data_IF_096980315805
#
_entry.id   IF_096980315805
#
_cell.length_a   1.000
_cell.length_b   1.000
_cell.length_c   1.000
_cell.angle_alpha   90.00
_cell.angle_beta   90.00
_cell.angle_gamma   90.00
#
_symmetry.space_group_name_H-M   'P 1'
#
loop_
_entity.id
_entity.type
_entity.pdbx_description
1 polymer ?
#
# COMPACT_ATOMS: atom_id res chain seq x y z
N UNK A 1 -20.85 -12.89 -19.93
CA UNK A 1 -22.06 -12.57 -19.08
C UNK A 1 -21.78 -10.63 -18.51
N UNK A 2 -23.25 -10.79 -20.09
CA UNK A 2 -23.16 -9.02 -19.89
C UNK A 2 -23.02 -8.27 -18.94
N UNK A 3 -22.14 -7.15 -18.17
CA UNK A 3 -22.25 -6.02 -17.19
C UNK A 3 -23.02 -5.09 -17.79
N UNK A 4 -24.16 -4.86 -16.67
CA UNK A 4 -25.23 -3.47 -16.81
C UNK A 4 -24.31 -2.62 -16.91
N UNK A 5 -24.47 -1.38 -17.65
CA UNK A 5 -24.02 -0.38 -17.10
C UNK A 5 -25.29 0.23 -16.79
N UNK A 6 -24.65 1.39 -15.83
CA UNK A 6 -25.85 1.86 -15.16
C UNK A 6 -25.21 3.81 -15.52
N UNK A 7 -26.15 4.70 -15.71
CA UNK A 7 -26.14 5.61 -16.26
C UNK A 7 -26.04 6.46 -15.11
N UNK A 8 -24.80 7.72 -14.86
CA UNK A 8 -24.58 8.30 -14.10
C UNK A 8 -25.20 9.65 -14.71
N UNK A 9 -26.17 10.22 -13.64
CA UNK A 9 -26.93 11.65 -14.33
C UNK A 9 -26.08 13.26 -13.41
N UNK A 10 -25.55 13.77 -14.50
CA UNK A 10 -24.42 15.01 -13.79
C UNK A 10 -25.56 15.77 -13.34
N UNK A 11 -25.28 16.59 -12.52
CA UNK A 11 -26.11 17.70 -11.82
C UNK A 11 -26.00 18.84 -12.58
N UNK A 12 -26.85 19.70 -12.57
CA UNK A 12 -27.17 20.77 -13.36
C UNK A 12 -26.22 22.33 -12.64
N UNK A 13 -25.69 22.79 -13.32
CA UNK A 13 -25.01 23.63 -12.61
C UNK A 13 -25.95 25.17 -13.16
N UNK A 14 -26.23 25.49 -11.74
CA UNK A 14 -27.22 26.90 -12.14
C UNK A 14 -26.15 28.26 -12.04
N UNK A 15 -25.92 28.66 -12.73
CA UNK A 15 -25.07 30.20 -12.31
C UNK A 15 -25.82 31.05 -12.25
N UNK A 16 -25.33 32.21 -11.11
CA UNK A 16 -25.90 33.10 -10.44
C UNK A 16 -25.62 34.14 -11.35
N UNK A 17 -26.20 35.21 -12.01
CA UNK A 17 -26.09 36.40 -12.42
C UNK A 17 -25.81 37.83 -11.51
N UNK A 18 -24.58 37.79 -11.55
CA UNK A 18 -24.43 39.42 -10.34
C UNK A 18 -24.77 40.59 -11.69
N UNK A 19 -25.70 41.68 -11.16
CA UNK A 19 -26.08 42.72 -12.09
C UNK A 19 -24.89 43.88 -11.27
N UNK A 20 -24.21 43.97 -12.36
CA UNK A 20 -23.49 45.56 -12.18
C UNK A 20 -24.07 46.82 -13.25
N UNK A 21 -25.06 47.79 -12.93
CA UNK A 21 -25.36 48.80 -13.42
C UNK A 21 -24.50 49.93 -12.65
N UNK A 22 -24.08 50.65 -13.68
CA UNK A 22 -23.74 51.61 -13.89
C UNK A 22 -23.57 52.22 -15.43
N UNK A 23 -24.35 53.80 -15.58
CA UNK A 23 -24.19 54.48 -16.39
C UNK A 23 -23.21 55.52 -16.61
N UNK A 24 -22.80 55.85 -17.70
CA UNK A 24 -22.50 57.77 -18.45
C UNK A 24 -21.45 57.16 -19.35
N UNK A 25 -21.20 57.92 -20.07
CA UNK A 25 -21.63 58.69 -21.23
C UNK A 25 -21.06 59.07 -22.30
N UNK A 26 -21.96 59.44 -23.58
CA UNK A 26 -21.74 59.75 -25.18
C UNK A 26 -20.34 60.02 -25.50
N UNK A 27 -19.63 59.73 -26.82
CA UNK A 27 -18.71 60.82 -27.43
C UNK A 27 -18.63 59.67 -28.87
N UNK A 28 -18.44 59.88 -30.06
CA UNK A 28 -18.75 60.10 -31.43
C UNK A 28 -17.22 59.47 -31.24
N UNK A 29 -17.10 59.32 -33.21
CA UNK A 29 -17.76 59.27 -34.37
C UNK A 29 -16.83 57.66 -35.13
N UNK A 30 -17.14 57.41 -36.23
CA UNK A 30 -17.11 56.47 -36.95
C UNK A 30 -15.58 56.32 -37.86
N UNK A 31 -14.93 55.24 -38.39
CA UNK A 31 -14.02 54.85 -39.39
C UNK A 31 -13.75 53.56 -39.71
N UNK A 32 -13.98 53.62 -41.16
CA UNK A 32 -14.38 52.17 -41.70
C UNK A 32 -13.58 51.18 -41.63
N UNK A 33 -13.49 49.72 -42.17
CA UNK A 33 -13.22 49.12 -43.07
C UNK A 33 -12.94 47.63 -42.15
N UNK A 34 -13.58 46.89 -43.05
CA UNK A 34 -13.47 44.75 -43.40
C UNK A 34 -13.44 45.20 -44.86
N UNK A 35 -12.63 44.02 -45.35
CA UNK A 35 -12.38 42.53 -44.92
C UNK A 35 -11.40 42.56 -45.55
N UNK A 36 -10.48 41.31 -44.94
CA UNK A 36 -9.74 40.25 -45.78
C UNK A 36 -9.84 39.44 -44.58
N UNK A 37 -9.49 38.18 -45.44
CA UNK A 37 -9.72 36.67 -44.40
C UNK A 37 -7.86 36.34 -45.15
N UNK A 38 -7.28 35.88 -44.04
CA UNK A 38 -6.06 35.05 -44.29
C UNK A 38 -5.84 33.66 -43.30
N UNK A 39 -5.82 32.65 -44.12
CA UNK A 39 -6.31 31.69 -43.86
C UNK A 39 -4.65 30.82 -43.21
N UNK A 40 -3.87 30.85 -42.04
CA UNK A 40 -2.72 30.21 -41.51
C UNK A 40 -3.09 28.93 -40.88
N UNK A 41 -3.48 27.48 -41.61
CA UNK A 41 -3.42 26.22 -41.00
C UNK A 41 -2.83 26.50 -39.72
N UNK A 42 -2.53 26.23 -38.56
CA UNK A 42 -1.84 25.61 -37.58
C UNK A 42 -2.01 24.42 -37.14
N UNK A 43 -0.86 24.19 -36.92
CA UNK A 43 -0.22 22.46 -36.77
C UNK A 43 -0.94 21.91 -35.93
N UNK A 44 -1.62 20.67 -36.95
CA UNK A 44 -3.03 20.25 -35.74
C UNK A 44 -2.08 19.27 -34.33
N UNK A 45 -2.78 19.94 -33.50
CA UNK A 45 -2.19 19.55 -31.80
C UNK A 45 -2.64 17.86 -32.14
N UNK A 46 -1.68 17.11 -32.40
CA UNK A 46 -2.00 15.66 -31.52
C UNK A 46 -2.49 15.53 -30.52
N UNK A 47 -4.03 15.56 -29.81
CA UNK A 47 -4.08 15.10 -28.81
C UNK A 47 -4.01 13.77 -28.50
N UNK A 48 -2.86 13.03 -28.02
CA UNK A 48 -3.17 12.06 -27.60
C UNK A 48 -3.86 11.47 -26.66
N UNK A 49 -4.95 11.35 -27.41
CA UNK A 49 -6.36 10.35 -26.04
C UNK A 49 -5.85 9.47 -25.90
N UNK A 50 -4.99 9.83 -24.20
CA UNK A 50 -4.73 9.03 -23.25
C UNK A 50 -5.97 7.89 -22.80
N UNK A 51 -6.31 7.19 -23.55
CA UNK A 51 -7.17 6.36 -23.00
C UNK A 51 -7.24 5.84 -21.91
N UNK A 52 -8.29 5.86 -20.46
CA UNK A 52 -7.97 5.94 -19.33
C UNK A 52 -8.05 3.98 -19.11
N UNK A 53 -8.58 3.68 -19.76
CA UNK A 53 -8.54 2.19 -19.24
C UNK A 53 -7.01 0.82 -19.53
N UNK A 54 -6.29 1.40 -19.48
CA UNK A 54 -5.19 0.52 -19.50
C UNK A 54 -4.60 0.15 -17.96
N UNK A 55 -5.61 -0.87 -17.23
CA UNK A 55 -5.70 -0.89 -15.80
C UNK A 55 -4.68 -1.23 -15.37
N UNK A 56 -3.55 -0.66 -14.54
CA UNK A 56 -1.97 -1.08 -14.21
C UNK A 56 -1.77 -2.69 -14.12
N UNK A 57 -0.86 -3.27 -14.78
CA UNK A 57 -0.84 -4.88 -14.52
C UNK A 57 0.53 -4.93 -13.74
N UNK A 58 -0.43 -5.81 -12.45
CA UNK A 58 0.28 -6.07 -11.22
C UNK A 58 1.42 -7.22 -11.61
N UNK A 59 2.03 -7.07 -10.30
CA UNK A 59 2.54 -5.96 -9.92
C UNK A 59 3.20 -5.06 -10.20
N UNK A 60 3.16 -3.59 -9.71
CA UNK A 60 3.65 -2.71 -10.14
C UNK A 60 5.13 -2.55 -9.89
N UNK A 61 5.77 -1.92 -10.91
CA UNK A 61 6.75 -1.87 -10.68
C UNK A 61 8.01 -1.38 -9.70
N UNK A 62 9.46 -1.79 -9.25
CA UNK A 62 9.71 -1.14 -8.06
C UNK A 62 11.17 -1.96 -7.84
N UNK A 63 11.61 -1.57 -6.79
CA UNK A 63 12.63 -2.02 -6.41
C UNK A 63 12.35 -3.94 -5.76
N UNK A 64 13.23 -4.58 -6.79
CA UNK A 64 12.51 -6.30 -6.36
C UNK A 64 11.76 -6.67 -7.02
N UNK A 65 11.84 -8.06 -7.54
CA UNK A 65 10.78 -8.47 -8.25
C UNK A 65 9.87 -9.15 -7.38
N UNK A 66 8.64 -8.75 -7.41
CA UNK A 66 7.60 -9.43 -7.58
C UNK A 66 7.48 -10.52 -7.99
N UNK A 67 6.57 -12.24 -7.27
CA UNK A 67 5.77 -13.38 -7.74
C UNK A 67 5.00 -13.62 -6.74
N UNK A 68 4.07 -14.59 -7.27
CA UNK A 68 2.79 -15.21 -6.53
C UNK A 68 1.35 -14.70 -6.76
N UNK A 69 0.96 -14.22 -5.50
CA UNK A 69 -0.33 -13.84 -5.26
C UNK A 69 -0.23 -12.70 -4.75
N UNK A 70 -0.23 -11.96 -6.10
CA UNK A 70 -0.86 -10.32 -6.14
C UNK A 70 -2.18 -9.96 -6.47
N UNK A 71 -2.24 -8.95 -6.15
CA UNK A 71 -4.20 -8.85 -6.76
C UNK A 71 -4.79 -9.65 -6.42
N UNK A 72 -5.04 -10.52 -4.97
CA UNK A 72 -5.61 -10.99 -4.45
C UNK A 72 -6.42 -10.58 -3.26
N UNK A 73 -5.75 -9.49 -2.53
CA UNK A 73 -6.65 -8.52 -1.38
C UNK A 73 -7.89 -8.35 -1.81
N UNK A 74 -9.46 -8.67 -1.91
CA UNK A 74 -10.53 -8.51 -2.25
C UNK A 74 -11.38 -7.67 -0.95
N UNK A 75 -13.05 -6.58 -0.63
CA UNK A 75 -13.24 -6.55 0.41
C UNK A 75 -14.00 -7.39 0.76
N UNK A 76 -14.23 -8.79 0.40
CA UNK A 76 -14.65 -9.71 1.23
C UNK A 76 -13.14 -10.02 2.19
N UNK A 77 -11.97 -9.93 1.75
CA UNK A 77 -10.68 -10.65 2.43
C UNK A 77 -10.90 -9.40 3.84
N UNK A 78 -10.80 -7.79 3.37
CA UNK A 78 -10.53 -7.03 3.67
C UNK A 78 -11.54 -6.60 5.28
N UNK A 79 -12.77 -7.27 5.03
CA UNK A 79 -13.80 -6.51 6.11
C UNK A 79 -14.33 -8.27 6.49
N UNK A 80 -14.17 -9.11 5.85
CA UNK A 80 -14.69 -10.40 6.46
C UNK A 80 -14.11 -11.13 7.95
N UNK A 81 -14.28 -11.80 8.46
CA UNK A 81 -14.27 -12.93 9.82
C UNK A 81 -13.27 -13.76 9.67
N UNK A 82 -13.56 -13.93 8.71
CA UNK A 82 -11.81 -15.03 8.12
C UNK A 82 -10.22 -15.01 8.33
N UNK A 83 -9.71 -15.94 8.98
CA UNK A 83 -8.47 -15.83 9.15
C UNK A 83 -8.22 -16.35 7.61
N UNK A 84 -7.27 -15.72 7.12
CA UNK A 84 -6.23 -16.13 5.31
C UNK A 84 -5.28 -15.79 5.53
N UNK A 85 -4.33 -16.87 4.42
CA UNK A 85 -2.93 -17.12 4.38
C UNK A 85 -2.66 -16.63 2.99
N UNK A 86 -1.88 -15.50 2.56
CA UNK A 86 -1.22 -15.64 1.53
C UNK A 86 0.44 -15.48 1.34
N UNK A 87 0.81 -15.47 0.40
CA UNK A 87 2.25 -15.93 0.10
C UNK A 87 2.75 -15.28 -0.89
N UNK A 88 4.07 -13.93 -1.23
CA UNK A 88 3.93 -13.28 -2.63
C UNK A 88 5.58 -12.88 -1.97
N UNK A 89 6.04 -14.09 -3.33
CA UNK A 89 7.64 -13.81 -3.45
C UNK A 89 8.08 -12.21 -3.77
N UNK A 90 9.42 -12.30 -2.87
CA UNK A 90 10.14 -10.94 -3.08
C UNK A 90 11.45 -11.52 -3.27
N UNK A 91 11.99 -11.30 -4.66
CA UNK A 91 13.69 -11.61 -4.75
C UNK A 91 14.25 -10.02 -5.40
N UNK A 92 15.40 -9.50 -5.02
CA UNK A 92 16.44 -8.23 -5.28
C UNK A 92 17.29 -9.21 -5.93
N UNK A 93 17.44 -7.88 -6.84
CA UNK A 93 18.25 -8.20 -8.03
C UNK A 93 20.10 -7.73 -7.18
N UNK A 94 19.59 -6.94 -6.45
CA UNK A 94 20.88 -6.62 -5.48
C UNK A 94 20.36 -5.88 -4.11
N UNK A 95 21.20 -5.89 -3.37
CA UNK A 95 21.07 -5.11 -1.80
C UNK A 95 20.74 -3.28 -1.80
N UNK A 96 19.50 -2.96 -1.28
CA UNK A 96 19.11 -1.91 -1.51
C UNK A 96 20.09 -0.70 -0.41
N UNK A 97 20.98 -0.21 -1.34
CA UNK A 97 22.06 0.72 -0.59
C UNK A 97 22.06 1.77 -1.11
N UNK A 98 21.94 2.09 -2.86
CA UNK A 98 22.49 2.76 -3.82
C UNK A 98 21.49 3.93 -3.39
N UNK A 99 21.60 5.14 -3.22
CA UNK A 99 20.71 6.07 -3.38
C UNK A 99 20.13 6.22 -4.60
N UNK A 100 20.42 6.05 -5.45
CA UNK A 100 19.87 5.88 -7.04
C UNK A 100 18.47 4.99 -7.20
N UNK A 101 18.70 3.94 -6.12
CA UNK A 101 17.73 3.34 -5.84
C UNK A 101 16.21 3.56 -4.53
N UNK A 102 16.30 4.94 -4.45
CA UNK A 102 15.07 5.31 -3.78
C UNK A 102 14.36 5.62 -4.35
N UNK A 103 14.46 6.36 -6.28
CA UNK A 103 13.33 6.64 -6.87
C UNK A 103 12.40 5.09 -7.13
N UNK A 104 12.79 4.12 -6.89
CA UNK A 104 12.55 2.58 -7.39
C UNK A 104 11.48 2.22 -6.22
N UNK A 105 11.39 2.80 -4.72
CA UNK A 105 9.66 2.69 -4.14
C UNK A 105 8.62 3.01 -4.41
N UNK A 106 7.65 2.62 -3.79
CA UNK A 106 6.85 3.74 -4.29
C UNK A 106 6.66 5.09 -3.03
N UNK A 107 5.90 5.87 -3.10
CA UNK A 107 5.75 7.45 -2.59
C UNK A 107 5.66 6.87 -1.16
N UNK A 108 5.04 5.72 -0.44
CA UNK A 108 4.95 5.37 0.70
C UNK A 108 6.10 4.46 1.47
N UNK A 109 6.86 3.84 0.81
CA UNK A 109 8.30 2.89 1.20
C UNK A 109 9.32 4.11 1.25
N UNK A 110 8.98 5.14 -0.04
CA UNK A 110 10.85 6.41 0.13
C UNK A 110 10.20 7.15 1.34
N UNK A 111 8.79 7.05 1.88
CA UNK A 111 8.61 8.32 3.13
C UNK A 111 9.00 7.69 4.36
N UNK A 112 8.58 6.13 4.38
CA UNK A 112 8.80 5.37 5.34
C UNK A 112 10.66 5.14 5.77
N UNK A 113 11.60 5.36 4.55
CA UNK A 113 13.39 5.09 4.57
C UNK A 113 13.39 6.59 4.68
N UNK A 114 12.76 7.65 5.08
CA UNK A 114 13.36 9.46 4.69
C UNK A 114 12.66 9.83 6.09
N UNK A 115 11.57 9.43 6.58
CA UNK A 115 11.02 10.31 7.81
C UNK A 115 11.89 8.81 8.94
N UNK A 116 12.28 7.67 8.91
CA UNK A 116 11.99 6.70 9.48
C UNK A 116 10.56 6.13 10.09
N UNK A 117 10.60 5.07 10.73
CA UNK A 117 9.62 4.84 11.33
C UNK A 117 9.99 4.79 12.74
N UNK A 118 9.51 4.19 13.83
CA UNK A 118 9.40 4.41 15.70
C UNK A 118 11.03 4.50 16.08
N UNK A 119 12.41 3.93 15.01
CA UNK A 119 13.20 3.82 15.06
C UNK A 119 13.72 2.29 15.50
N UNK A 120 14.88 1.68 14.86
CA UNK A 120 15.53 0.01 14.91
C UNK A 120 15.46 -0.34 14.07
N UNK A 121 15.48 -2.12 14.14
CA UNK A 121 16.47 -2.82 13.28
C UNK A 121 15.53 -3.14 11.85
N UNK A 122 14.77 -2.51 11.80
CA UNK A 122 13.38 -3.63 10.91
C UNK A 122 12.96 -2.60 9.38
N UNK A 123 13.49 -1.20 9.53
CA UNK A 123 13.02 -0.49 8.48
C UNK A 123 13.04 -1.02 7.06
N UNK A 124 13.91 -1.62 6.63
CA UNK A 124 13.94 -2.58 5.40
C UNK A 124 12.76 -3.38 5.17
N UNK A 125 12.63 -3.95 6.55
CA UNK A 125 11.71 -5.32 7.01
C UNK A 125 10.32 -4.75 6.56
N UNK A 126 9.87 -3.35 7.19
CA UNK A 126 8.64 -2.77 7.06
C UNK A 126 8.97 -2.04 5.82
N UNK A 127 9.97 -1.51 5.19
CA UNK A 127 9.13 -0.79 3.72
C UNK A 127 9.31 -2.16 2.53
N UNK A 128 9.98 -3.21 2.77
CA UNK A 128 9.58 -4.07 1.94
C UNK A 128 8.16 -4.63 2.04
N UNK A 129 7.82 -5.20 3.38
CA UNK A 129 6.45 -6.06 3.68
C UNK A 129 5.52 -4.45 3.04
N UNK A 130 5.83 -3.34 3.04
CA UNK A 130 4.81 -1.88 2.52
C UNK A 130 4.58 -2.09 1.08
N UNK A 131 6.26 -2.45 0.63
CA UNK A 131 6.49 -2.29 -0.97
C UNK A 131 5.62 -3.87 -1.87
N UNK A 132 5.22 -4.78 -0.99
CA UNK A 132 4.57 -6.41 -1.14
C UNK A 132 2.99 -5.69 -1.36
N UNK A 133 2.54 -4.32 -0.72
CA UNK A 133 0.86 -4.65 -0.30
C UNK A 133 0.83 -3.64 -1.52
N UNK A 134 1.78 -2.27 -1.65
CA UNK A 134 1.49 -1.27 -2.44
C UNK A 134 1.03 -1.41 -3.75
N UNK A 135 2.28 -2.52 -4.22
CA UNK A 135 3.02 -3.09 -5.51
C UNK A 135 1.62 -3.90 -6.11
N UNK A 136 1.15 -4.89 -4.89
CA UNK A 136 0.47 -5.71 -5.34
C UNK A 136 -1.11 -5.51 -5.17
N UNK A 137 -1.40 -4.64 -4.44
CA UNK A 137 -3.11 -4.91 -3.61
C UNK A 137 -2.78 -3.22 -3.88
N UNK A 138 -2.18 -2.34 -4.75
CA UNK A 138 -2.23 -0.58 -4.40
C UNK A 138 -2.66 -0.11 -3.08
N UNK A 139 -1.97 -0.90 -2.21
CA UNK A 139 -1.65 -0.10 -1.19
C UNK A 139 -1.00 1.11 -0.87
N UNK A 140 -2.27 2.09 -0.21
CA UNK A 140 -1.42 3.68 0.13
C UNK A 140 -1.37 3.81 1.28
N UNK A 141 0.18 4.13 1.83
CA UNK A 141 0.62 4.55 3.13
C UNK A 141 -0.24 6.21 3.71
N UNK A 142 -1.15 5.34 5.11
CA UNK A 142 -1.78 6.31 5.74
C UNK A 142 -0.94 7.11 6.77
N UNK A 143 -0.14 6.18 7.51
CA UNK A 143 0.66 6.80 8.80
C UNK A 143 1.66 5.57 9.14
N UNK A 144 2.78 6.06 9.68
CA UNK A 144 3.64 5.06 10.58
C UNK A 144 3.57 4.88 11.98
N UNK A 145 4.23 3.80 12.49
CA UNK A 145 3.94 3.13 13.70
C UNK A 145 3.89 4.57 14.77
N UNK A 146 4.42 5.62 14.76
CA UNK A 146 4.76 6.72 15.36
C UNK A 146 3.91 7.48 15.24
N UNK A 147 2.55 7.56 14.10
CA UNK A 147 2.06 8.77 13.79
C UNK A 147 0.55 8.28 14.42
N UNK A 148 0.52 6.67 14.20
CA UNK A 148 -0.88 5.69 14.69
C UNK A 148 -1.02 6.22 16.14
N UNK A 149 -2.41 6.80 16.53
CA UNK A 149 -3.20 6.98 18.37
C UNK A 149 -3.60 5.95 18.20
N UNK A 150 -3.19 5.92 19.99
CA UNK A 150 -3.89 4.53 20.77
C UNK A 150 -4.03 5.27 21.82
N UNK A 151 -5.30 4.81 22.58
CA UNK A 151 -6.28 4.80 23.62
C UNK A 151 -5.53 5.00 25.05
N UNK A 152 -4.54 3.86 24.47
CA UNK A 152 -4.02 3.34 25.64
C UNK A 152 -2.45 2.73 25.72
N UNK A 153 -1.16 2.66 26.12
CA UNK A 153 -0.21 2.59 26.07
C UNK A 153 0.05 1.30 26.51
N UNK A 154 0.50 0.76 25.45
CA UNK A 154 -0.11 -1.11 24.96
C UNK A 154 0.87 -1.27 23.50
N UNK A 155 0.95 -2.36 22.99
CA UNK A 155 0.88 -3.03 21.80
C UNK A 155 0.56 -2.16 20.58
N UNK A 156 1.94 -2.20 19.77
CA UNK A 156 1.63 -0.88 18.72
C UNK A 156 2.04 -2.09 17.07
N UNK A 157 1.23 -1.24 16.20
CA UNK A 157 0.96 -2.14 14.89
C UNK A 157 2.31 -1.17 13.88
N UNK A 158 3.00 -1.60 13.14
CA UNK A 158 4.11 -0.96 12.00
C UNK A 158 3.11 0.37 11.24
N UNK A 159 2.50 0.21 10.80
CA UNK A 159 1.99 0.92 9.96
C UNK A 159 0.29 0.80 10.13
N UNK A 160 -0.54 2.03 8.84
CA UNK A 160 -1.57 2.19 8.97
C UNK A 160 -1.70 2.06 7.76
N UNK A 161 -2.33 1.33 6.21
CA UNK A 161 -2.29 1.26 5.23
C UNK A 161 -4.08 1.38 4.73
N UNK A 162 -4.09 2.00 3.42
CA UNK A 162 -5.36 2.42 2.67
C UNK A 162 -5.53 0.96 1.46
N UNK A 163 -6.55 0.09 1.43
CA UNK A 163 -6.42 -0.99 0.14
C UNK A 163 -7.88 -0.87 0.32
N UNK A 164 -7.95 -0.96 -1.44
CA UNK A 164 -9.55 -0.78 -1.50
C UNK A 164 -10.53 0.30 -0.94
N UNK A 165 -10.53 1.31 0.08
CA UNK A 165 -10.77 2.05 0.75
C UNK A 165 -11.56 1.89 2.09
N UNK A 166 -10.28 0.87 2.54
CA UNK A 166 -10.70 0.08 4.00
C UNK A 166 -9.08 0.67 4.79
N UNK A 167 -9.28 1.03 5.84
CA UNK A 167 -8.24 1.38 6.42
C UNK A 167 -7.18 -0.06 6.96
N UNK A 168 -6.52 -0.66 6.67
CA UNK A 168 -5.87 -2.19 7.62
C UNK A 168 -4.90 -1.47 7.88
N UNK A 169 -4.60 -1.81 9.30
CA UNK A 169 -3.07 -2.43 10.29
C UNK A 169 -2.34 -3.54 9.42
N UNK A 170 -0.78 -2.69 9.78
CA UNK A 170 -0.21 -3.72 9.01
C UNK A 170 1.04 -4.04 10.32
N UNK A 171 0.95 -5.06 10.88
CA UNK A 171 2.33 -5.63 11.76
C UNK A 171 3.34 -6.56 10.92
N UNK A 172 4.63 -6.30 11.21
CA UNK A 172 5.85 -6.85 10.47
C UNK A 172 6.46 -7.96 11.38
N UNK A 173 7.05 -8.65 10.79
CA UNK A 173 7.84 -9.80 11.74
C UNK A 173 9.12 -10.65 10.50
N UNK A 174 10.03 -11.03 10.77
CA UNK A 174 10.99 -11.86 10.43
C UNK A 174 11.11 -13.24 11.00
N UNK A 175 10.82 -14.02 10.07
CA UNK A 175 10.99 -15.34 10.34
C UNK A 175 12.30 -15.86 9.84
N UNK A 176 13.23 -15.75 10.57
CA UNK A 176 14.98 -16.00 10.98
C UNK A 176 15.58 -16.62 11.56
N UNK A 177 16.57 -17.37 11.20
CA UNK A 177 17.29 -18.56 12.31
C UNK A 177 18.55 -17.58 12.34
N UNK A 178 19.41 -17.49 13.50
CA UNK A 178 20.46 -16.83 14.34
C UNK A 178 21.29 -18.39 14.46
N UNK A 179 22.76 -18.38 13.79
CA UNK A 179 23.02 -17.95 12.73
C UNK A 179 22.55 -18.26 11.66
N UNK A 180 22.93 -17.47 10.81
CA UNK A 180 22.00 -17.93 9.14
C UNK A 180 22.07 -18.88 8.76
N UNK A 181 21.04 -19.86 7.71
CA UNK A 181 21.15 -20.93 7.55
C UNK A 181 20.79 -22.20 8.49
N UNK A 182 21.05 -21.89 9.75
CA UNK A 182 20.55 -23.19 10.28
C UNK A 182 18.94 -22.87 10.48
N UNK A 183 18.46 -24.35 10.58
CA UNK A 183 16.85 -24.50 10.46
C UNK A 183 16.13 -23.95 11.63
N UNK A 184 15.15 -23.60 10.59
CA UNK A 184 13.15 -22.90 11.63
C UNK A 184 12.84 -23.94 11.94
N UNK A 185 12.71 -23.83 13.16
CA UNK A 185 12.09 -24.77 14.11
C UNK A 185 10.33 -24.66 13.76
N UNK A 186 10.07 -25.78 13.82
CA UNK A 186 8.23 -25.52 13.95
C UNK A 186 8.36 -24.81 14.86
N UNK A 187 8.63 -25.12 16.63
CA UNK A 187 8.49 -24.20 17.95
C UNK A 187 9.05 -22.94 17.62
N UNK A 188 9.75 -22.77 17.18
CA UNK A 188 10.43 -21.61 17.34
C UNK A 188 8.92 -20.57 16.70
N UNK A 189 8.53 -21.22 15.39
CA UNK A 189 7.79 -20.68 14.47
C UNK A 189 6.77 -20.18 15.12
N UNK A 190 5.74 -21.35 15.78
CA UNK A 190 4.59 -21.12 16.74
C UNK A 190 4.42 -20.36 17.81
N UNK A 191 6.00 -20.01 18.08
CA UNK A 191 6.22 -18.86 19.48
C UNK A 191 6.43 -17.34 19.09
N UNK A 192 6.95 -17.74 17.60
CA UNK A 192 6.75 -16.44 17.30
C UNK A 192 5.76 -15.78 16.63
N UNK A 193 4.94 -16.58 16.02
CA UNK A 193 3.43 -15.96 15.32
C UNK A 193 2.21 -16.27 16.10
N UNK A 194 2.23 -16.91 17.04
CA UNK A 194 1.58 -16.52 18.00
C UNK A 194 1.75 -15.22 19.16
N UNK A 195 2.87 -15.26 19.66
CA UNK A 195 2.83 -13.73 20.28
C UNK A 195 2.33 -12.56 19.68
N UNK A 196 2.58 -12.15 17.96
CA UNK A 196 2.67 -11.54 17.37
C UNK A 196 1.13 -11.68 17.06
N UNK A 197 0.30 -12.73 16.41
CA UNK A 197 -0.90 -12.36 16.39
C UNK A 197 -1.87 -11.97 17.55
N UNK A 198 -1.09 -12.47 19.12
CA UNK A 198 -1.42 -11.79 20.38
C UNK A 198 -1.60 -10.43 20.83
N UNK A 199 -0.32 -10.01 19.80
CA UNK A 199 0.04 -8.47 19.99
C UNK A 199 -0.83 -7.89 19.27
N UNK A 200 -1.33 -8.07 17.61
CA UNK A 200 -2.15 -7.54 16.63
C UNK A 200 -3.40 -7.42 17.39
N UNK A 201 -3.95 -8.69 18.08
CA UNK A 201 -5.43 -8.55 18.66
C UNK A 201 -5.52 -7.23 19.92
N UNK A 202 -4.03 -6.97 20.38
CA UNK A 202 -4.16 -5.57 21.58
C UNK A 202 -4.17 -4.81 20.89
N UNK A 203 -3.57 -4.69 20.00
CA UNK A 203 -2.86 -3.35 18.93
C UNK A 203 -4.51 -2.92 18.82
N UNK A 204 -5.23 -4.11 18.31
CA UNK A 204 -6.53 -3.34 17.42
C UNK A 204 -7.23 -2.76 18.56
N UNK A 205 -7.63 -3.77 19.67
CA UNK A 205 -8.51 -2.92 20.66
C UNK A 205 -8.03 -1.66 21.75
N UNK A 206 -6.57 -1.41 21.33
CA UNK A 206 -6.48 -0.27 22.29
C UNK A 206 -5.98 1.06 21.09
N UNK A 207 -6.24 0.52 19.55
CA UNK A 207 -6.19 1.77 18.90
C UNK A 207 -7.68 2.61 19.05
N UNK A 208 -7.05 4.05 18.40
CA UNK A 208 -7.78 5.06 19.07
C UNK A 208 -8.72 5.18 17.69
N UNK A 209 -9.94 5.54 17.80
CA UNK A 209 -11.22 5.90 16.99
C UNK A 209 -11.13 6.03 15.54
N UNK A 210 -10.03 7.45 15.53
CA UNK A 210 -9.68 8.06 14.25
C UNK A 210 -8.60 7.28 13.46
N UNK A 211 -8.16 6.53 14.16
CA UNK A 211 -6.94 5.15 13.08
C UNK A 211 -7.29 4.41 13.56
N UNK A 212 -8.63 3.43 13.68
CA UNK A 212 -9.26 1.97 13.81
C UNK A 212 -9.51 2.14 12.33
N UNK A 213 -8.88 0.42 12.35
CA UNK A 213 -8.28 -0.02 11.04
C UNK A 213 -9.81 -1.45 11.24
N UNK A 214 -10.60 -2.34 10.10
CA UNK A 214 -11.27 -2.78 9.63
C UNK A 214 -11.26 -4.27 9.91
N UNK A 215 -9.08 -4.40 9.79
CA UNK A 215 -9.12 -5.84 9.77
C UNK A 215 -7.35 -4.91 9.88
N UNK A 216 -6.64 -6.20 10.11
CA UNK A 216 -4.90 -6.35 10.66
C UNK A 216 -3.81 -7.22 9.82
N UNK A 217 -3.34 -7.12 8.98
CA UNK A 217 -2.10 -8.07 8.23
C UNK A 217 -1.10 -8.20 9.08
N UNK A 218 -0.56 -9.45 8.91
CA UNK A 218 0.46 -9.41 10.01
C UNK A 218 1.58 -10.42 8.33
N UNK A 219 2.49 -9.20 8.39
CA UNK A 219 3.28 -9.87 6.87
C UNK A 219 4.88 -9.92 7.84
N UNK A 220 4.85 -11.36 6.89
CA UNK A 220 5.96 -12.04 7.48
C UNK A 220 7.11 -12.04 6.45
N UNK A 221 8.27 -11.53 7.17
CA UNK A 221 9.35 -12.19 5.53
C UNK A 221 10.17 -13.15 6.25
N UNK A 222 10.36 -14.12 5.23
CA UNK A 222 10.67 -14.98 5.41
C UNK A 222 12.21 -15.66 5.03
N UNK A 223 13.11 -15.80 5.85
CA UNK A 223 14.94 -16.06 5.34
C UNK A 223 14.83 -16.18 3.89
N UNK A 224 14.27 -18.10 3.82
CA UNK A 224 14.38 -18.62 2.68
C UNK A 224 12.89 -19.75 2.63
N UNK A 225 12.92 -20.32 1.32
CA UNK A 225 11.30 -20.93 1.05
C UNK A 225 11.22 -22.32 2.92
N UNK A 226 12.35 -22.88 3.18
CA UNK A 226 12.17 -23.43 4.16
C UNK A 226 11.67 -22.60 5.55
N UNK A 227 12.22 -21.42 5.56
CA UNK A 227 11.76 -20.79 6.96
C UNK A 227 9.70 -20.21 6.47
N UNK A 228 10.06 -20.03 5.22
CA UNK A 228 8.42 -19.75 4.53
C UNK A 228 7.53 -20.87 5.02
N UNK A 229 7.72 -22.11 4.51
CA UNK A 229 7.32 -23.07 4.20
C UNK A 229 6.98 -23.76 6.33
N UNK A 230 7.78 -23.40 6.80
CA UNK A 230 7.59 -23.68 8.82
C UNK A 230 6.98 -22.67 8.82
N UNK A 231 6.71 -21.25 8.69
CA UNK A 231 6.29 -20.37 8.92
C UNK A 231 4.56 -20.57 8.61
N UNK A 232 4.16 -21.09 7.52
CA UNK A 232 2.94 -21.51 6.61
C UNK A 232 2.03 -22.70 8.06
N UNK A 233 3.43 -23.85 8.01
CA UNK A 233 2.70 -24.95 8.77
C UNK A 233 2.28 -24.28 10.16
N UNK A 234 3.14 -23.23 11.39
CA UNK A 234 2.95 -22.86 12.16
C UNK A 234 1.29 -22.51 12.14
N UNK A 235 1.23 -21.40 11.41
CA UNK A 235 -0.09 -20.91 11.59
C UNK A 235 -1.73 -21.65 11.24
N UNK A 236 -0.71 -22.71 10.39
CA UNK A 236 -1.95 -23.44 10.27
C UNK A 236 -2.78 -24.28 11.97
N UNK A 237 -1.58 -24.73 12.44
CA UNK A 237 -1.34 -25.31 13.71
C UNK A 237 -2.35 -24.73 14.46
N UNK A 238 -2.40 -23.12 14.40
CA UNK A 238 -2.93 -22.55 15.24
C UNK A 238 -4.34 -22.68 15.64
N UNK A 239 -4.97 -22.15 16.86
CA UNK A 239 -6.71 -22.22 16.72
C UNK A 239 -7.19 -21.06 16.37
N UNK A 240 -8.46 -20.96 16.43
CA UNK A 240 -9.43 -20.02 15.17
C UNK A 240 -9.13 -18.70 16.40
N UNK A 241 -9.30 -19.21 17.61
CA UNK A 241 -8.97 -17.75 18.29
C UNK A 241 -7.85 -17.19 18.16
N UNK A 242 -6.79 -16.86 18.54
CA UNK A 242 -5.71 -16.85 18.34
C UNK A 242 -5.15 -16.91 16.85
N UNK A 243 -5.93 -17.00 15.50
CA UNK A 243 -5.64 -16.37 14.29
C UNK A 243 -6.90 -15.64 13.87
N UNK A 244 -8.26 -15.53 15.16
CA UNK A 244 -8.55 -14.34 14.65
C UNK A 244 -9.65 -14.04 13.43
N UNK A 245 -9.54 -12.89 12.99
CA UNK A 245 -9.60 -12.50 11.41
C UNK A 245 -8.70 -12.09 10.92
N UNK A 246 -7.07 -12.29 11.54
CA UNK A 246 -6.07 -11.76 10.74
C UNK A 246 -5.58 -12.37 9.63
N UNK A 247 -5.28 -11.73 8.55
CA UNK A 247 -4.60 -11.67 7.44
C UNK A 247 -2.89 -12.08 7.26
N UNK A 248 -2.92 -12.96 7.22
CA UNK A 248 -1.21 -13.28 7.21
C UNK A 248 -0.46 -13.49 5.71
N UNK A 249 0.73 -12.95 5.52
CA UNK A 249 1.11 -12.87 4.29
C UNK A 249 2.76 -12.88 4.92
N UNK A 250 2.84 -13.91 3.59
CA UNK A 250 4.22 -14.59 3.83
C UNK A 250 5.23 -14.38 2.84
N UNK A 251 6.03 -13.71 2.75
CA UNK A 251 7.32 -13.15 1.82
C UNK A 251 8.17 -14.15 2.04
N UNK A 252 8.72 -14.80 1.07
CA UNK A 252 10.05 -15.23 1.29
C UNK A 252 10.92 -14.31 0.15
N UNK A 253 12.45 -14.18 0.85
CA UNK A 253 13.49 -13.72 0.17
C UNK A 253 14.56 -14.45 -0.50
N UNK A 254 14.67 -15.26 -0.68
CA UNK A 254 15.44 -16.41 -0.84
C UNK A 254 16.75 -16.43 -0.47
N UNK A 255 17.28 -16.29 0.64
CA UNK A 255 18.16 -16.77 1.67
C UNK A 255 19.52 -15.59 1.43
N UNK A 256 19.57 -14.88 0.93
CA UNK A 256 20.37 -14.13 0.13
C UNK A 256 20.49 -12.31 0.50
N UNK A 257 19.47 -12.32 1.33
CA UNK A 257 19.18 -10.22 1.08
C UNK A 257 19.22 -10.31 2.69
N UNK A 258 20.25 -10.33 3.09
CA UNK A 258 20.79 -10.21 4.91
C UNK A 258 20.11 -8.94 5.50
N UNK A 259 20.23 -8.27 4.60
CA UNK A 259 20.00 -6.09 4.83
C UNK A 259 18.60 -6.12 4.90
N UNK A 260 17.84 -6.94 4.98
CA UNK A 260 16.66 -7.24 5.80
C UNK A 260 16.43 -7.59 6.70
N UNK A 261 17.76 -8.17 7.41
CA UNK A 261 17.65 -8.88 8.75
C UNK A 261 18.29 -8.64 9.35
N UNK A 262 19.48 -7.62 8.91
CA UNK A 262 20.55 -7.42 9.81
C UNK A 262 20.27 -5.92 10.12
N UNK A 263 20.16 -4.91 9.03
CA UNK A 263 20.25 -3.89 8.82
C UNK A 263 19.64 -2.85 9.97
N UNK A 264 19.81 -1.89 10.85
CA UNK A 264 19.11 -1.63 12.37
C UNK A 264 19.21 -0.09 12.21
#
# INVERSE_FOLDING_TARGET
MVRSLRSWSLPLLLAVPCATAACGDNGADPDAGDPAADATAGPDAIVLDASPDAMATLPLAGFGDLTGMCDLLDEPDLIGTAPELFSVDLSFPRRYVDPDDRPLLTPGGLEMILVGNAGGSSVYSEVFAYEVLARCDLASLLKTETEIVYDVDGKKTDMLVEVDGHKIGVSVTRAVTFPFGDPYTLDAATTLIQRKLDDILLSSAEVSAADHWDKQILAILAYDDQHAQVAAEAWAALDDATRADTIVIIIPTGGDDLFIYTDQ
#
